data_IF_164285256513
#
_entry.id   IF_164285256513
#
_cell.length_a   1.000
_cell.length_b   1.000
_cell.length_c   1.000
_cell.angle_alpha   90.00
_cell.angle_beta   90.00
_cell.angle_gamma   90.00
#
_symmetry.space_group_name_H-M   'P 1'
#
loop_
_entity.id
_entity.type
_entity.pdbx_description
1 polymer ?
#
# COMPACT_ATOMS: atom_id res chain seq x y z
N UNK A 1 -26.90 -95.52 76.93
CA UNK A 1 -27.74 -96.79 76.56
C UNK A 1 -28.35 -96.71 75.21
N UNK A 2 -28.38 -98.15 74.61
CA UNK A 2 -28.65 -98.64 73.33
C UNK A 2 -29.74 -97.38 73.07
N UNK A 3 -30.24 -97.20 72.29
CA UNK A 3 -31.48 -96.90 71.73
C UNK A 3 -32.43 -97.97 70.99
N UNK A 4 -32.98 -98.46 71.54
CA UNK A 4 -34.18 -100.17 71.07
C UNK A 4 -34.92 -99.03 70.28
N UNK A 5 -34.56 -99.33 68.67
CA UNK A 5 -35.65 -98.48 68.13
C UNK A 5 -37.11 -99.23 68.01
N UNK A 6 -37.75 -98.81 68.60
CA UNK A 6 -39.29 -99.13 68.67
C UNK A 6 -40.03 -98.69 67.36
N UNK A 7 -40.18 -99.48 66.33
CA UNK A 7 -40.83 -99.58 64.70
C UNK A 7 -42.35 -99.97 65.27
N UNK A 8 -43.08 -99.09 65.17
CA UNK A 8 -44.81 -99.18 65.68
C UNK A 8 -44.79 -99.27 64.07
N UNK A 9 -45.18 -100.28 63.43
CA UNK A 9 -46.01 -100.88 62.08
C UNK A 9 -47.31 -101.19 62.22
N UNK A 10 -47.72 -99.65 61.64
CA UNK A 10 -49.63 -99.57 61.58
C UNK A 10 -49.78 -99.18 59.90
N UNK A 11 -49.40 -100.67 59.75
CA UNK A 11 -49.97 -101.14 58.06
C UNK A 11 -49.96 -100.44 56.98
N UNK A 12 -49.79 -99.09 56.80
CA UNK A 12 -48.91 -97.91 56.02
C UNK A 12 -48.13 -96.37 56.67
N UNK A 13 -48.07 -96.11 57.62
CA UNK A 13 -47.19 -95.37 58.34
C UNK A 13 -46.17 -95.56 58.89
N UNK A 14 -44.61 -94.97 58.64
CA UNK A 14 -43.36 -94.85 59.31
C UNK A 14 -42.80 -93.45 59.91
N UNK A 15 -42.65 -93.90 61.08
CA UNK A 15 -42.28 -93.22 61.88
C UNK A 15 -41.05 -93.17 62.41
N UNK A 16 -39.95 -91.79 61.60
CA UNK A 16 -38.44 -91.86 62.11
C UNK A 16 -38.65 -91.24 63.20
N UNK A 17 -37.83 -91.04 64.25
CA UNK A 17 -37.33 -90.40 65.28
C UNK A 17 -36.03 -89.51 65.13
N UNK A 18 -35.94 -88.22 64.65
CA UNK A 18 -34.73 -87.23 64.35
C UNK A 18 -34.36 -87.17 65.89
N UNK A 19 -34.69 -86.04 66.54
CA UNK A 19 -34.15 -86.12 67.68
C UNK A 19 -35.35 -85.71 68.94
N UNK A 20 -34.88 -85.92 70.28
CA UNK A 20 -35.53 -85.77 71.71
C UNK A 20 -34.60 -85.00 72.68
N UNK A 21 -35.37 -83.74 72.79
CA UNK A 21 -34.94 -82.71 73.93
C UNK A 21 -35.85 -82.59 75.27
N UNK A 22 -35.56 -81.62 75.97
CA UNK A 22 -36.28 -81.13 76.93
C UNK A 22 -37.35 -80.71 76.66
N UNK A 23 -37.45 -80.08 75.51
CA UNK A 23 -38.32 -78.86 75.21
C UNK A 23 -39.28 -79.73 74.31
N UNK A 24 -38.98 -80.86 73.91
CA UNK A 24 -39.74 -81.39 72.63
C UNK A 24 -39.04 -82.58 72.09
N UNK A 25 -39.94 -83.70 71.37
CA UNK A 25 -39.67 -84.39 70.38
C UNK A 25 -40.26 -84.32 68.85
N UNK A 26 -38.61 -84.43 68.03
CA UNK A 26 -38.92 -84.25 66.27
C UNK A 26 -39.04 -85.63 65.85
N UNK A 27 -39.90 -85.85 64.81
CA UNK A 27 -40.05 -87.20 64.10
C UNK A 27 -40.59 -86.69 62.79
N UNK A 28 -40.31 -87.57 61.71
CA UNK A 28 -40.13 -87.63 60.92
C UNK A 28 -41.15 -88.46 60.37
N UNK A 29 -42.44 -88.09 59.43
CA UNK A 29 -43.48 -89.08 58.90
C UNK A 29 -43.57 -89.17 57.55
N UNK A 30 -43.46 -90.66 57.53
CA UNK A 30 -43.25 -91.24 56.02
C UNK A 30 -44.58 -92.00 56.17
N UNK A 31 -45.89 -91.62 55.64
CA UNK A 31 -47.33 -91.96 55.14
C UNK A 31 -47.03 -92.86 53.94
N UNK A 32 -46.21 -93.09 52.99
CA UNK A 32 -46.14 -93.20 51.67
C UNK A 32 -44.44 -93.28 51.59
N UNK A 33 -43.45 -94.49 51.33
CA UNK A 33 -42.22 -93.88 50.80
C UNK A 33 -42.36 -92.88 49.43
N UNK A 34 -41.51 -91.94 49.06
CA UNK A 34 -41.83 -91.31 48.29
C UNK A 34 -41.20 -92.32 46.93
N UNK A 35 -41.95 -92.18 45.98
CA UNK A 35 -42.01 -92.56 44.82
C UNK A 35 -40.55 -92.32 44.13
N UNK A 36 -39.55 -93.27 44.08
CA UNK A 36 -38.47 -92.97 44.05
C UNK A 36 -38.11 -91.78 42.87
N UNK A 37 -37.00 -91.03 43.19
CA UNK A 37 -35.97 -89.86 42.53
C UNK A 37 -36.72 -88.97 41.62
N UNK A 38 -37.92 -88.62 41.74
CA UNK A 38 -37.87 -87.22 41.41
C UNK A 38 -38.06 -85.86 42.22
N UNK A 39 -37.05 -85.38 42.11
CA UNK A 39 -36.69 -84.12 42.55
C UNK A 39 -37.03 -83.21 41.72
N UNK A 40 -37.83 -82.78 42.02
CA UNK A 40 -38.58 -81.56 40.72
C UNK A 40 -37.04 -80.75 40.43
N UNK A 41 -36.97 -80.45 39.17
CA UNK A 41 -36.37 -80.26 38.69
C UNK A 41 -36.06 -78.39 39.24
N UNK A 42 -34.97 -78.05 40.32
CA UNK A 42 -34.49 -77.30 40.95
C UNK A 42 -34.16 -75.98 39.34
N UNK A 43 -34.58 -74.82 39.51
CA UNK A 43 -34.72 -74.01 38.43
C UNK A 43 -33.23 -73.66 38.48
N UNK A 44 -33.06 -73.95 36.99
CA UNK A 44 -31.47 -73.67 36.42
C UNK A 44 -30.43 -73.52 37.08
N UNK A 45 -29.72 -74.50 37.64
CA UNK A 45 -28.42 -73.54 38.40
C UNK A 45 -27.63 -72.81 37.25
N UNK A 46 -27.69 -71.64 38.22
CA UNK A 46 -27.61 -70.29 37.85
C UNK A 46 -25.82 -71.07 38.42
N UNK A 47 -25.15 -70.78 37.33
CA UNK A 47 -23.68 -71.12 37.48
C UNK A 47 -22.97 -69.94 38.76
N UNK A 48 -22.53 -70.66 39.74
CA UNK A 48 -21.98 -69.47 40.65
C UNK A 48 -21.55 -68.09 39.72
N UNK A 49 -21.74 -67.30 39.67
CA UNK A 49 -21.16 -66.45 39.02
C UNK A 49 -20.01 -65.81 39.47
N UNK A 50 -18.22 -65.84 38.62
CA UNK A 50 -17.10 -65.52 38.79
C UNK A 50 -17.14 -64.17 40.31
N UNK A 51 -16.91 -64.30 41.23
CA UNK A 51 -16.75 -63.21 41.98
C UNK A 51 -15.96 -61.93 41.26
N UNK A 52 -16.66 -60.97 41.20
CA UNK A 52 -15.67 -60.23 40.45
C UNK A 52 -14.98 -59.30 41.36
N UNK A 53 -13.99 -59.07 40.74
CA UNK A 53 -13.43 -58.62 41.52
C UNK A 53 -12.89 -57.39 41.69
N UNK A 54 -12.74 -56.40 42.73
CA UNK A 54 -12.88 -54.75 43.26
C UNK A 54 -12.72 -54.27 42.45
N UNK A 55 -11.06 -54.39 41.29
CA UNK A 55 -10.63 -53.75 40.42
C UNK A 55 -11.42 -54.11 39.04
N UNK A 56 -11.94 -54.62 38.69
CA UNK A 56 -12.60 -54.75 37.41
C UNK A 56 -14.21 -54.40 37.81
N UNK A 57 -15.12 -53.99 39.03
CA UNK A 57 -16.02 -53.17 39.16
C UNK A 57 -15.47 -51.71 39.14
N UNK A 58 -14.47 -51.59 39.55
CA UNK A 58 -14.14 -49.96 39.54
C UNK A 58 -13.04 -49.88 37.94
N UNK A 59 -13.17 -50.64 36.94
CA UNK A 59 -12.89 -50.18 35.66
C UNK A 59 -14.69 -50.19 35.14
N UNK A 60 -15.31 -51.02 35.21
CA UNK A 60 -16.54 -50.65 34.91
C UNK A 60 -17.14 -49.40 34.90
N UNK A 61 -16.76 -48.71 36.52
CA UNK A 61 -17.19 -47.91 36.83
C UNK A 61 -16.64 -46.67 36.10
N UNK A 62 -15.14 -46.20 35.85
CA UNK A 62 -14.84 -45.63 35.25
C UNK A 62 -14.55 -45.66 33.83
N UNK A 63 -14.88 -46.27 32.94
CA UNK A 63 -15.82 -46.29 31.79
C UNK A 63 -16.47 -46.09 31.72
N UNK A 64 -18.02 -45.70 32.69
CA UNK A 64 -18.87 -44.75 32.63
C UNK A 64 -19.35 -43.59 32.83
N UNK A 65 -17.67 -43.21 34.20
CA UNK A 65 -17.31 -41.81 34.08
C UNK A 65 -16.89 -41.55 32.56
N UNK A 66 -15.96 -42.09 31.90
CA UNK A 66 -15.25 -41.80 31.05
C UNK A 66 -16.59 -41.32 29.64
N UNK A 67 -17.66 -41.96 29.75
CA UNK A 67 -18.26 -42.37 28.22
C UNK A 67 -19.07 -40.91 29.13
N UNK A 68 -19.81 -40.62 29.99
CA UNK A 68 -20.43 -39.29 31.07
C UNK A 68 -19.42 -38.26 30.25
N UNK A 69 -18.24 -38.20 30.85
CA UNK A 69 -17.26 -36.92 30.47
C UNK A 69 -17.07 -36.76 28.90
N UNK A 70 -16.81 -37.81 28.22
CA UNK A 70 -16.74 -37.75 26.33
C UNK A 70 -18.27 -37.09 25.64
N UNK A 71 -19.26 -37.04 26.19
CA UNK A 71 -20.63 -36.41 25.90
C UNK A 71 -20.50 -35.24 26.46
N UNK A 72 -20.06 -35.10 27.51
CA UNK A 72 -20.40 -33.67 28.43
C UNK A 72 -19.04 -32.87 27.27
N UNK A 73 -17.61 -33.24 26.97
CA UNK A 73 -17.05 -32.52 26.32
C UNK A 73 -17.41 -32.82 24.89
N UNK A 74 -18.39 -33.27 24.24
CA UNK A 74 -18.58 -33.05 22.86
C UNK A 74 -19.98 -31.53 22.54
N UNK A 75 -20.56 -32.09 24.41
CA UNK A 75 -21.71 -30.81 23.90
C UNK A 75 -21.05 -29.49 23.98
N UNK A 76 -20.18 -29.72 25.08
CA UNK A 76 -19.20 -28.26 25.10
C UNK A 76 -18.67 -28.08 23.75
N UNK A 77 -18.29 -28.73 23.14
CA UNK A 77 -17.51 -27.94 22.37
C UNK A 77 -18.48 -27.67 20.72
N UNK A 78 -19.30 -28.14 20.90
CA UNK A 78 -20.44 -28.46 20.11
C UNK A 78 -21.18 -26.83 20.49
N UNK A 79 -21.14 -26.08 21.67
CA UNK A 79 -21.54 -24.91 22.06
C UNK A 79 -20.98 -24.01 21.51
N UNK A 80 -19.25 -24.24 21.90
CA UNK A 80 -18.14 -23.22 21.31
C UNK A 80 -18.26 -23.27 20.45
N UNK A 81 -18.67 -23.62 19.37
CA UNK A 81 -18.74 -24.03 17.90
C UNK A 81 -19.72 -23.26 17.70
N UNK A 82 -20.95 -23.19 18.04
CA UNK A 82 -22.10 -22.17 17.56
C UNK A 82 -21.66 -20.80 18.13
N UNK A 83 -21.14 -20.80 19.30
CA UNK A 83 -20.84 -19.21 19.80
C UNK A 83 -20.02 -18.72 18.32
N UNK A 84 -18.86 -19.28 18.11
CA UNK A 84 -17.77 -18.93 16.73
C UNK A 84 -18.15 -18.11 15.83
N UNK A 85 -19.64 -19.39 15.59
CA UNK A 85 -20.60 -19.04 13.92
C UNK A 85 -21.03 -17.40 14.39
N UNK A 86 -21.67 -17.60 15.48
CA UNK A 86 -22.36 -15.97 16.10
C UNK A 86 -21.90 -14.95 15.96
N UNK A 87 -20.28 -15.10 16.51
CA UNK A 87 -19.27 -14.29 16.93
C UNK A 87 -18.97 -14.14 15.06
N UNK A 88 -18.12 -14.68 14.14
CA UNK A 88 -18.02 -14.66 12.86
C UNK A 88 -18.87 -13.55 12.26
N UNK A 89 -20.58 -14.76 12.10
CA UNK A 89 -22.23 -13.29 11.93
C UNK A 89 -21.59 -12.17 12.41
N UNK A 90 -21.29 -11.94 13.49
CA UNK A 90 -21.69 -10.67 14.06
C UNK A 90 -20.29 -9.40 13.58
N UNK A 91 -19.20 -10.15 13.04
CA UNK A 91 -18.07 -9.14 12.78
C UNK A 91 -18.07 -9.63 11.49
N UNK A 92 -18.67 -10.64 10.24
CA UNK A 92 -19.20 -10.12 8.92
C UNK A 92 -20.09 -9.21 8.47
N UNK A 93 -21.50 -8.52 9.60
CA UNK A 93 -22.10 -7.66 9.66
C UNK A 93 -21.03 -6.63 9.91
N UNK A 94 -20.81 -6.48 11.22
CA UNK A 94 -19.72 -5.01 11.03
C UNK A 94 -18.81 -4.58 9.69
N UNK A 95 -18.21 -5.45 9.45
CA UNK A 95 -17.03 -5.64 8.52
C UNK A 95 -17.60 -5.31 7.00
N UNK A 96 -18.89 -5.22 6.63
CA UNK A 96 -19.90 -4.91 5.56
C UNK A 96 -20.10 -3.66 5.94
N UNK A 97 -20.51 -3.01 6.94
CA UNK A 97 -20.83 -2.10 7.64
C UNK A 97 -19.42 -0.70 7.10
N UNK A 98 -18.64 -1.12 7.62
CA UNK A 98 -17.53 -0.39 7.53
C UNK A 98 -16.54 -0.48 6.03
N UNK A 99 -16.84 -1.66 5.40
CA UNK A 99 -17.10 -1.38 4.02
C UNK A 99 -17.46 -0.52 3.33
N UNK A 100 -18.86 -0.62 3.39
CA UNK A 100 -19.89 0.37 3.12
C UNK A 100 -19.33 1.63 3.08
N UNK A 101 -18.69 1.86 4.54
CA UNK A 101 -18.69 3.53 4.98
C UNK A 101 -17.77 4.27 4.46
N UNK A 102 -16.80 2.98 3.69
CA UNK A 102 -15.05 3.25 3.89
C UNK A 102 -15.71 3.68 1.87
N UNK A 103 -16.24 2.89 1.30
CA UNK A 103 -16.72 3.13 0.03
C UNK A 103 -17.73 4.43 0.09
N UNK A 104 -18.64 4.29 0.64
CA UNK A 104 -19.01 5.97 0.72
C UNK A 104 -18.24 7.23 0.64
N UNK A 105 -17.55 7.05 1.71
CA UNK A 105 -16.46 8.20 2.05
C UNK A 105 -15.31 8.45 1.16
N UNK A 106 -15.02 7.24 0.48
CA UNK A 106 -14.16 7.71 -0.67
C UNK A 106 -14.90 8.16 -1.86
N UNK A 107 -16.15 7.76 -2.33
CA UNK A 107 -17.07 8.60 -3.52
C UNK A 107 -17.73 9.62 -3.43
N UNK A 108 -17.05 10.18 -2.21
CA UNK A 108 -17.94 11.67 -2.03
C UNK A 108 -16.56 12.37 -1.82
N UNK A 109 -15.60 11.91 -1.15
CA UNK A 109 -14.00 12.16 -1.28
C UNK A 109 -14.36 13.34 -3.14
N UNK A 110 -13.87 11.45 -3.57
CA UNK A 110 -13.35 11.76 -5.30
C UNK A 110 -14.81 12.65 -5.92
N UNK A 111 -16.03 13.04 -5.51
CA UNK A 111 -17.15 13.76 -6.33
C UNK A 111 -16.58 15.55 -5.76
N UNK A 112 -15.98 15.53 -4.48
CA UNK A 112 -15.68 16.67 -4.22
C UNK A 112 -13.89 17.33 -4.63
N UNK A 113 -13.20 16.75 -5.05
CA UNK A 113 -12.09 16.50 -6.00
C UNK A 113 -12.17 16.68 -7.23
N UNK A 114 -13.24 16.06 -8.03
CA UNK A 114 -13.23 16.25 -9.18
C UNK A 114 -14.21 17.96 -8.86
N UNK A 115 -14.98 17.94 -8.85
CA UNK A 115 -15.94 19.17 -8.36
C UNK A 115 -14.45 20.69 -8.15
N UNK A 116 -13.30 20.43 -7.41
CA UNK A 116 -12.86 21.38 -7.19
C UNK A 116 -11.75 21.38 -8.14
N UNK A 117 -11.07 20.25 -8.89
CA UNK A 117 -10.49 20.33 -9.97
C UNK A 117 -10.99 20.68 -11.44
N UNK A 118 -12.52 21.03 -11.48
CA UNK A 118 -13.52 21.26 -12.43
C UNK A 118 -13.20 23.24 -12.30
N UNK A 119 -13.43 23.30 -11.29
CA UNK A 119 -13.36 24.52 -10.95
C UNK A 119 -12.31 25.35 -11.41
N UNK A 120 -11.03 24.96 -10.52
CA UNK A 120 -10.25 25.47 -10.89
C UNK A 120 -9.59 25.28 -12.36
N UNK A 121 -9.83 24.30 -12.91
CA UNK A 121 -9.88 24.31 -14.81
C UNK A 121 -10.29 25.53 -15.33
N UNK A 122 -11.63 25.19 -14.69
CA UNK A 122 -12.03 26.69 -15.57
C UNK A 122 -11.77 27.82 -15.56
N UNK A 123 -11.57 28.47 -13.75
CA UNK A 123 -11.09 29.78 -13.71
C UNK A 123 -9.27 30.08 -14.50
N UNK A 124 -8.89 28.70 -14.54
CA UNK A 124 -7.57 28.96 -15.09
C UNK A 124 -7.68 29.15 -16.57
N UNK A 125 -8.91 28.73 -17.21
CA UNK A 125 -9.03 28.73 -18.78
C UNK A 125 -9.52 29.84 -18.80
N UNK A 126 -10.22 30.45 -17.66
CA UNK A 126 -10.80 32.28 -18.51
C UNK A 126 -9.50 33.16 -17.76
N UNK A 127 -8.44 33.16 -16.52
CA UNK A 127 -7.20 33.44 -16.70
C UNK A 127 -6.23 33.52 -17.89
N UNK A 128 -6.28 32.46 -18.34
CA UNK A 128 -5.34 31.91 -19.74
C UNK A 128 -5.95 33.47 -20.61
N UNK A 129 -7.37 33.26 -21.25
CA UNK A 129 -8.25 34.11 -21.87
C UNK A 129 -7.56 35.56 -21.95
N UNK A 130 -7.83 35.91 -20.63
CA UNK A 130 -7.50 37.44 -20.03
C UNK A 130 -5.87 37.82 -20.19
N UNK A 131 -5.51 36.60 -20.00
CA UNK A 131 -3.78 36.71 -20.45
C UNK A 131 -3.54 36.92 -21.86
N UNK A 132 -3.99 36.33 -22.48
CA UNK A 132 -3.64 36.36 -24.43
C UNK A 132 -4.43 37.53 -24.71
N UNK A 133 -5.31 38.06 -24.30
CA UNK A 133 -6.29 39.25 -24.46
C UNK A 133 -4.84 40.82 -23.96
N UNK A 134 -4.56 40.33 -23.27
CA UNK A 134 -3.27 41.29 -22.30
C UNK A 134 -2.42 41.45 -23.20
N UNK A 135 -1.48 40.07 -23.54
CA UNK A 135 -0.16 40.35 -24.46
C UNK A 135 -0.71 40.84 -25.49
N UNK A 136 -2.09 40.70 -26.68
CA UNK A 136 -2.02 41.54 -27.77
C UNK A 136 -2.14 42.79 -27.95
N UNK A 137 -2.76 43.37 -27.16
CA UNK A 137 -2.29 44.95 -26.75
C UNK A 137 -0.40 44.89 -26.49
N UNK A 138 -0.19 44.44 -25.48
CA UNK A 138 1.44 44.18 -25.13
C UNK A 138 2.35 44.04 -26.27
N UNK A 139 1.73 43.25 -27.16
CA UNK A 139 2.74 42.79 -28.42
C UNK A 139 2.34 44.31 -29.75
N UNK A 140 0.92 45.17 -29.79
CA UNK A 140 0.76 45.64 -30.58
C UNK A 140 1.82 47.17 -30.07
N UNK A 141 2.09 47.74 -28.98
CA UNK A 141 2.29 48.38 -27.82
C UNK A 141 4.00 48.33 -28.58
N UNK A 142 4.53 46.98 -28.43
CA UNK A 142 6.24 47.01 -28.66
C UNK A 142 6.13 47.02 -30.20
N UNK A 143 4.88 46.72 -31.16
CA UNK A 143 5.40 46.68 -32.38
C UNK A 143 5.57 48.60 -32.82
N UNK A 144 5.06 49.33 -31.92
CA UNK A 144 4.49 50.88 -32.47
C UNK A 144 6.04 51.48 -31.57
N UNK A 145 6.81 50.95 -30.26
CA UNK A 145 7.89 51.15 -29.99
C UNK A 145 8.86 51.11 -31.13
N UNK A 146 8.35 49.73 -31.42
CA UNK A 146 9.98 49.04 -32.72
C UNK A 146 9.81 50.25 -34.26
N UNK A 147 8.60 50.27 -34.36
CA UNK A 147 8.09 51.01 -35.49
C UNK A 147 8.65 53.14 -35.10
N UNK A 148 8.69 52.91 -34.31
CA UNK A 148 9.10 54.68 -33.77
C UNK A 148 10.45 54.55 -33.64
N UNK A 149 11.26 53.50 -32.99
CA UNK A 149 12.39 53.63 -32.74
C UNK A 149 13.80 53.48 -33.72
N UNK A 150 12.71 52.54 -35.15
CA UNK A 150 13.28 52.38 -36.29
C UNK A 150 13.27 53.75 -36.85
N UNK A 151 12.08 54.91 -37.11
CA UNK A 151 11.74 55.84 -37.22
C UNK A 151 13.05 57.17 -37.58
N UNK A 152 13.52 56.60 -35.67
CA UNK A 152 14.27 57.91 -35.35
C UNK A 152 15.52 57.70 -36.03
N UNK A 153 16.07 56.19 -35.64
CA UNK A 153 17.49 55.46 -36.24
C UNK A 153 17.41 56.06 -37.37
N UNK A 154 16.75 55.98 -38.53
CA UNK A 154 16.76 56.47 -39.52
C UNK A 154 16.85 57.97 -39.76
N UNK A 155 16.36 59.03 -38.85
CA UNK A 155 16.22 59.81 -39.02
C UNK A 155 17.76 60.58 -39.02
N UNK A 156 18.62 59.89 -37.67
CA UNK A 156 19.46 59.81 -37.45
C UNK A 156 20.95 59.38 -38.34
N UNK A 157 21.10 58.13 -38.81
CA UNK A 157 21.49 57.96 -39.75
C UNK A 157 21.66 58.87 -40.83
N UNK A 158 20.30 59.36 -41.39
CA UNK A 158 20.34 60.88 -42.15
C UNK A 158 21.03 61.94 -41.50
N UNK A 159 20.83 62.20 -40.27
CA UNK A 159 21.62 63.67 -40.06
C UNK A 159 23.25 62.94 -40.00
N UNK A 160 23.66 62.63 -39.29
CA UNK A 160 25.12 61.40 -39.86
C UNK A 160 25.06 61.88 -41.06
N UNK A 161 24.82 61.42 -42.37
CA UNK A 161 25.16 61.08 -43.59
C UNK A 161 25.36 62.70 -43.73
N UNK A 162 24.85 63.61 -43.57
CA UNK A 162 24.21 64.77 -44.17
C UNK A 162 25.89 65.48 -43.60
N UNK A 163 26.20 65.57 -42.38
CA UNK A 163 27.03 66.30 -41.70
C UNK A 163 28.51 65.67 -42.14
N UNK A 164 28.56 63.97 -42.52
CA UNK A 164 29.52 63.79 -42.45
C UNK A 164 29.92 63.86 -44.22
N UNK A 165 29.09 63.96 -45.18
CA UNK A 165 29.18 64.58 -46.65
C UNK A 165 29.45 66.35 -46.47
N UNK A 166 28.96 67.15 -45.27
CA UNK A 166 29.16 68.43 -45.24
C UNK A 166 30.69 68.57 -44.90
N UNK A 167 31.58 67.36 -44.20
CA UNK A 167 32.83 67.50 -43.90
C UNK A 167 33.61 66.99 -44.70
N UNK A 168 33.48 65.57 -45.28
CA UNK A 168 33.96 65.77 -46.78
C UNK A 168 34.37 67.26 -48.16
N UNK A 169 33.03 67.74 -48.15
CA UNK A 169 32.93 68.95 -48.71
C UNK A 169 34.03 69.83 -48.59
N UNK A 170 33.96 69.85 -47.05
CA UNK A 170 35.13 70.52 -46.44
C UNK A 170 36.62 70.16 -46.52
N UNK A 171 36.69 69.21 -46.51
CA UNK A 171 37.84 68.44 -46.52
C UNK A 171 38.73 68.80 -47.74
N UNK A 172 37.65 68.65 -48.75
CA UNK A 172 38.54 68.62 -50.09
C UNK A 172 38.60 69.95 -51.20
N UNK A 173 37.79 70.80 -50.24
CA UNK A 173 37.85 72.08 -50.17
C UNK A 173 38.91 72.98 -49.72
N UNK A 174 39.71 72.15 -49.03
CA UNK A 174 41.02 72.16 -47.82
C UNK A 174 42.12 71.88 -48.42
N UNK A 175 41.35 70.60 -48.83
CA UNK A 175 42.89 69.88 -49.62
C UNK A 175 43.18 70.45 -51.25
N UNK A 176 42.14 71.15 -51.73
CA UNK A 176 42.52 71.91 -53.03
C UNK A 176 42.91 73.01 -52.67
N UNK A 177 42.87 73.72 -51.51
CA UNK A 177 43.53 75.17 -51.44
C UNK A 177 45.11 74.86 -50.81
N UNK A 178 45.57 73.67 -50.04
CA UNK A 178 46.70 73.22 -50.20
C UNK A 178 47.39 72.50 -51.20
N UNK A 179 46.54 72.00 -52.39
CA UNK A 179 47.47 71.62 -53.29
C UNK A 179 48.15 72.86 -53.97
N UNK A 180 47.52 74.04 -54.02
CA UNK A 180 46.96 74.90 -54.83
C UNK A 180 48.75 75.78 -53.93
N UNK A 181 48.64 76.04 -52.91
CA UNK A 181 50.12 76.47 -51.60
C UNK A 181 51.04 75.50 -52.07
N UNK A 182 51.23 74.58 -51.85
CA UNK A 182 52.08 73.55 -52.77
C UNK A 182 52.58 73.60 -53.84
N UNK A 183 52.10 73.60 -54.79
CA UNK A 183 52.08 74.12 -56.61
C UNK A 183 53.34 75.53 -56.31
N UNK A 184 52.48 76.83 -55.97
CA UNK A 184 53.21 77.84 -55.73
C UNK A 184 54.66 77.76 -55.10
N UNK A 185 54.75 77.05 -54.01
CA UNK A 185 56.08 76.97 -53.18
C UNK A 185 57.44 76.13 -54.18
N UNK A 186 56.81 74.97 -54.60
CA UNK A 186 57.28 73.92 -55.76
C UNK A 186 57.72 75.03 -56.88
N UNK A 187 56.65 75.67 -57.50
CA UNK A 187 57.55 76.34 -58.73
C UNK A 187 58.55 77.79 -58.34
N UNK A 188 58.09 77.95 -56.56
CA UNK A 188 59.42 79.40 -56.30
C UNK A 188 60.64 78.60 -55.47
N UNK A 189 60.84 77.18 -55.00
CA UNK A 189 61.75 76.37 -55.22
C UNK A 189 62.73 76.31 -56.41
N UNK A 190 61.86 75.69 -57.61
CA UNK A 190 62.68 75.23 -58.94
C UNK A 190 62.97 76.91 -59.59
N UNK A 191 62.55 77.96 -59.42
CA UNK A 191 62.88 79.10 -59.95
C UNK A 191 64.27 79.56 -58.99
N UNK A 192 64.12 79.46 -57.62
CA UNK A 192 65.82 79.13 -57.25
C UNK A 192 66.60 78.23 -57.33
N UNK A 193 66.03 77.07 -57.69
CA UNK A 193 67.23 76.21 -58.44
C UNK A 193 68.16 76.76 -59.62
N UNK A 194 66.99 76.90 -60.32
CA UNK A 194 67.18 77.43 -61.61
C UNK A 194 68.19 78.94 -61.53
N UNK A 195 67.95 79.50 -60.76
CA UNK A 195 68.87 80.10 -60.05
C UNK A 195 70.04 79.87 -59.95
N UNK A 196 70.65 79.07 -58.82
CA UNK A 196 71.68 78.54 -58.32
C UNK A 196 72.52 78.08 -59.63
N UNK A 197 71.49 77.21 -60.57
CA UNK A 197 71.95 76.36 -61.50
C UNK A 197 72.72 77.28 -62.74
N UNK A 198 72.13 78.53 -63.22
CA UNK A 198 72.64 79.52 -63.98
C UNK A 198 73.95 80.51 -63.33
N UNK A 199 73.66 80.60 -61.88
CA UNK A 199 74.88 81.23 -61.26
C UNK A 199 76.61 80.54 -61.54
N UNK A 200 76.07 79.02 -60.79
CA UNK A 200 77.00 78.02 -61.07
C UNK A 200 77.13 77.75 -62.44
N UNK A 201 76.91 77.98 -63.23
CA UNK A 201 76.93 77.52 -64.69
C UNK A 201 77.81 78.65 -65.02
N UNK A 202 77.54 80.09 -65.16
CA UNK A 202 78.29 81.39 -64.69
C UNK A 202 80.01 81.29 -64.29
N UNK A 203 80.00 80.20 -62.87
CA UNK A 203 80.46 80.39 -61.95
C UNK A 203 82.38 79.37 -62.61
N UNK A 204 81.31 78.12 -63.05
CA UNK A 204 81.91 77.29 -64.02
C UNK A 204 83.11 77.55 -65.45
N UNK A 205 82.12 78.60 -66.01
CA UNK A 205 82.71 79.16 -66.99
C UNK A 205 83.68 80.21 -67.18
N UNK A 206 84.01 81.13 -65.32
CA UNK A 206 84.75 81.50 -65.11
C UNK A 206 86.12 80.84 -64.24
N UNK A 207 86.27 79.61 -63.75
CA UNK A 207 87.57 79.32 -63.96
C UNK A 207 87.55 79.55 -62.21
N UNK A 208 86.29 79.18 -61.27
CA UNK A 208 86.74 79.03 -60.00
C UNK A 208 86.11 77.59 -59.04
N UNK A 209 87.06 76.58 -58.76
CA UNK A 209 87.30 75.51 -57.86
C UNK A 209 86.22 75.16 -57.33
N UNK A 210 85.09 74.20 -57.46
CA UNK A 210 84.55 73.33 -56.55
C UNK A 210 85.31 72.55 -56.14
N UNK A 211 85.16 72.66 -54.43
CA UNK A 211 85.67 71.68 -54.13
C UNK A 211 84.56 70.76 -53.26
#
# INVERSE_FOLDING_TARGET
MAMEQRVVNIKEMEVKEIDKRKSGEAFEVLLKPGQNGDAAPSPLKCTPKKEISISEIQLKQQAAEERRKAQQDALVNNLKAEEEKILKAKQKKAEANDTFMQWAQEQLLAKMCQYQDNHMAHLQSKIQKFRELNMKPDEIREKVRHEIDEMYGNLDEKIQQKLLESEQRRENMLRQVREKQQEKENHAQQVRQKKLEDNCNINCTNGINCA
#
